data_IF_724444944273
#
_entry.id   IF_724444944273
#
_cell.length_a   1.000
_cell.length_b   1.000
_cell.length_c   1.000
_cell.angle_alpha   90.00
_cell.angle_beta   90.00
_cell.angle_gamma   90.00
#
_symmetry.space_group_name_H-M   'P 1'
#
loop_
_entity.id
_entity.type
_entity.pdbx_description
1 polymer ?
#
# COMPACT_ATOMS: atom_id res chain seq x y z
N UNK A 1 -0.35 4.66 -7.35
CA UNK A 1 0.11 3.81 -5.94
C UNK A 1 1.32 2.83 -6.75
N UNK A 2 2.63 2.45 -6.41
CA UNK A 2 3.43 1.93 -6.69
C UNK A 2 3.63 0.63 -5.79
N UNK A 3 4.62 0.22 -6.32
CA UNK A 3 5.87 -1.41 -5.20
C UNK A 3 7.05 -0.70 -4.93
N UNK A 4 7.70 -1.19 -3.85
CA UNK A 4 8.99 -0.70 -3.45
C UNK A 4 9.12 -2.33 -2.63
N UNK A 5 10.70 -1.93 -1.96
CA UNK A 5 10.85 -3.15 -1.34
C UNK A 5 11.12 -4.67 -1.70
N UNK A 6 11.57 -5.14 -2.77
CA UNK A 6 11.25 -6.04 -3.68
C UNK A 6 12.19 -7.16 -2.55
N UNK A 7 13.36 -6.42 -2.32
CA UNK A 7 14.39 -7.38 -1.16
C UNK A 7 14.13 -7.28 0.20
N UNK A 8 13.06 -6.36 0.55
CA UNK A 8 13.11 -6.43 1.67
C UNK A 8 11.86 -7.26 2.30
N UNK A 9 11.23 -7.60 1.67
CA UNK A 9 10.10 -8.81 2.08
C UNK A 9 9.90 -9.94 1.52
N UNK A 10 9.51 -11.07 2.57
CA UNK A 10 9.52 -12.09 2.42
C UNK A 10 8.71 -12.84 1.33
N UNK A 11 7.58 -11.89 0.74
CA UNK A 11 7.06 -12.16 -0.57
C UNK A 11 6.84 -10.99 -1.31
N UNK A 12 8.02 -10.58 -1.80
CA UNK A 12 8.04 -9.64 -2.64
C UNK A 12 7.81 -8.32 -2.30
N UNK A 13 7.47 -7.26 -3.22
CA UNK A 13 7.12 -6.11 -3.00
C UNK A 13 6.25 -5.15 -2.01
N UNK A 14 5.96 -4.36 -1.67
CA UNK A 14 5.26 -3.90 -0.65
C UNK A 14 4.72 -2.86 -1.10
N UNK A 15 3.12 -2.71 -0.84
CA UNK A 15 2.42 -1.57 -2.05
C UNK A 15 2.86 -0.08 -1.42
N UNK A 16 3.39 0.96 -2.00
CA UNK A 16 3.88 2.13 -1.48
C UNK A 16 2.97 3.52 -2.52
N UNK A 17 3.26 5.04 -2.54
CA UNK A 17 3.29 5.91 -2.66
C UNK A 17 4.36 6.72 -3.27
N UNK A 18 4.34 7.50 -4.38
CA UNK A 18 5.52 8.33 -4.95
C UNK A 18 4.65 9.31 -5.67
N UNK A 19 6.04 10.56 -5.39
CA UNK A 19 4.96 12.04 -6.04
C UNK A 19 4.93 11.70 -7.30
N UNK A 20 3.71 11.94 -7.96
CA UNK A 20 3.69 11.92 -9.74
C UNK A 20 1.86 12.50 -9.87
N UNK A 21 2.73 14.10 -10.10
CA UNK A 21 1.64 15.06 -10.93
C UNK A 21 0.17 14.39 -11.51
N UNK A 22 0.53 13.02 -12.21
CA UNK A 22 -0.46 12.67 -13.25
C UNK A 22 -1.70 11.74 -12.63
N UNK A 23 -0.96 11.13 -11.66
CA UNK A 23 -1.55 10.03 -11.13
C UNK A 23 -2.34 10.45 -9.46
N UNK A 24 -2.93 9.41 -9.38
CA UNK A 24 -4.29 9.66 -7.86
C UNK A 24 -4.14 8.16 -7.13
N UNK A 25 -4.54 7.86 -5.93
CA UNK A 25 -4.45 6.58 -5.35
C UNK A 25 -5.57 6.72 -4.41
N UNK A 26 -6.84 5.72 -4.53
CA UNK A 26 -7.36 5.39 -3.78
C UNK A 26 -7.83 5.18 -2.11
N UNK A 27 -7.42 5.76 -1.52
CA UNK A 27 -7.24 5.37 0.09
C UNK A 27 -8.46 5.37 0.63
N UNK A 28 -8.66 4.58 1.79
CA UNK A 28 -9.67 4.52 3.00
C UNK A 28 -8.92 5.24 4.45
N UNK A 29 -9.65 6.34 4.94
CA UNK A 29 -9.62 6.46 6.24
C UNK A 29 -10.16 6.37 6.80
N UNK A 30 -9.50 6.35 8.08
CA UNK A 30 -9.67 5.43 9.47
C UNK A 30 -9.64 6.60 10.16
N UNK A 31 -10.55 6.57 11.20
CA UNK A 31 -10.18 7.13 12.53
C UNK A 31 -9.77 6.45 13.85
N UNK A 32 -8.54 6.80 14.22
CA UNK A 32 -7.67 6.44 15.41
C UNK A 32 -7.30 6.56 16.42
N UNK A 33 -7.67 6.32 17.60
CA UNK A 33 -7.23 6.30 18.97
C UNK A 33 -5.77 7.11 18.88
N UNK A 34 -5.68 7.90 19.36
CA UNK A 34 -4.24 8.31 19.78
C UNK A 34 -2.97 6.89 20.05
N UNK A 35 -3.69 6.08 21.07
CA UNK A 35 -3.31 4.78 22.07
C UNK A 35 -2.64 3.77 20.45
N UNK A 36 -3.95 3.76 19.53
CA UNK A 36 -3.98 3.05 18.38
C UNK A 36 -2.78 3.62 17.48
N UNK A 37 -2.97 5.19 17.45
CA UNK A 37 -1.81 5.17 16.71
C UNK A 37 -0.28 4.73 16.71
N UNK A 38 -0.11 4.71 18.29
CA UNK A 38 1.22 4.55 18.86
C UNK A 38 1.65 2.87 18.36
N UNK A 39 0.71 2.28 18.43
CA UNK A 39 0.66 0.93 18.30
C UNK A 39 0.60 0.49 17.09
N UNK A 40 0.56 1.25 15.70
CA UNK A 40 0.79 1.11 14.06
C UNK A 40 1.96 1.91 14.12
N UNK A 41 2.46 2.55 14.98
CA UNK A 41 3.83 3.27 14.28
C UNK A 41 5.06 2.22 14.82
N UNK A 42 4.27 1.21 15.73
CA UNK A 42 5.44 0.30 16.22
C UNK A 42 4.98 -0.92 15.04
N UNK A 43 4.04 -1.68 14.85
CA UNK A 43 3.77 -1.99 13.87
C UNK A 43 4.04 -2.09 12.43
N UNK A 44 4.06 -0.73 12.06
CA UNK A 44 5.09 -0.43 10.49
C UNK A 44 6.24 0.13 10.41
N UNK A 45 6.95 -0.81 11.69
CA UNK A 45 8.71 -0.43 11.73
C UNK A 45 9.62 0.46 11.50
N UNK A 46 8.55 1.37 11.94
CA UNK A 46 9.05 2.47 11.86
C UNK A 46 10.43 3.08 12.82
N UNK A 47 10.47 2.03 13.83
CA UNK A 47 11.61 2.09 14.52
C UNK A 47 12.86 1.39 13.93
N UNK A 48 12.22 0.14 12.80
CA UNK A 48 13.44 -0.03 12.07
C UNK A 48 13.73 0.17 10.34
N UNK A 49 13.21 1.96 10.51
CA UNK A 49 13.29 2.27 9.46
C UNK A 49 12.87 1.88 7.95
N UNK A 50 11.78 1.16 8.51
CA UNK A 50 11.50 0.49 7.01
C UNK A 50 10.08 1.66 6.35
N UNK A 51 9.61 2.03 7.54
CA UNK A 51 8.60 2.86 6.32
C UNK A 51 8.95 4.42 7.28
N UNK A 52 8.43 5.57 5.99
CA UNK A 52 8.18 6.85 7.07
C UNK A 52 6.79 7.08 7.32
N UNK A 53 6.71 7.52 8.67
CA UNK A 53 5.11 8.36 8.55
C UNK A 53 5.19 9.67 7.99
N UNK A 54 4.48 10.26 7.27
CA UNK A 54 4.20 11.80 6.66
C UNK A 54 2.87 11.94 6.61
N UNK A 55 2.47 13.25 6.42
CA UNK A 55 1.29 13.82 6.63
C UNK A 55 0.85 14.07 4.83
N UNK A 56 -0.38 13.79 5.06
CA UNK A 56 -1.02 14.22 3.71
C UNK A 56 -1.74 14.47 3.41
N UNK A 57 -2.66 15.87 2.96
CA UNK A 57 -4.07 15.97 2.35
C UNK A 57 -4.70 14.83 1.27
N UNK A 58 -5.40 14.57 2.02
CA UNK A 58 -6.37 13.59 1.03
C UNK A 58 -7.73 14.47 0.50
N UNK A 59 -7.82 14.48 -0.99
CA UNK A 59 -9.17 15.57 -0.99
C UNK A 59 -10.26 13.72 -0.95
N UNK A 60 -11.12 14.67 -0.37
CA UNK A 60 -12.55 13.53 -0.38
C UNK A 60 -14.10 14.28 -1.13
N UNK A 61 -15.16 13.79 -1.09
CA UNK A 61 -16.15 14.36 -1.56
C UNK A 61 -16.31 15.41 -0.95
N UNK A 62 -15.75 15.77 0.14
CA UNK A 62 -16.37 17.06 0.97
C UNK A 62 -15.25 17.89 0.98
N UNK A 63 -14.76 17.82 2.28
CA UNK A 63 -13.44 18.57 2.44
C UNK A 63 -12.48 17.84 2.17
N UNK A 64 -11.12 18.47 1.85
CA UNK A 64 -9.81 17.84 2.15
C UNK A 64 -9.53 17.45 3.65
N UNK A 65 -9.40 16.15 3.89
CA UNK A 65 -8.31 15.86 4.92
C UNK A 65 -6.73 15.56 5.42
N UNK A 66 -6.57 15.68 6.35
CA UNK A 66 -5.15 15.85 6.85
C UNK A 66 -5.01 14.38 7.57
N UNK A 67 -4.18 13.30 6.84
CA UNK A 67 -4.16 12.27 7.49
C UNK A 67 -2.91 11.65 7.83
N UNK A 68 -2.53 10.83 8.52
CA UNK A 68 -1.26 10.07 8.68
C UNK A 68 -1.54 9.17 7.30
N UNK A 69 0.18 8.79 7.27
CA UNK A 69 0.45 7.31 6.30
C UNK A 69 1.75 6.93 6.20
N UNK A 70 1.88 5.84 6.07
CA UNK A 70 3.30 4.99 6.16
C UNK A 70 3.76 5.48 4.69
N UNK A 71 5.10 5.71 4.38
CA UNK A 71 5.35 5.19 2.60
C UNK A 71 6.78 4.19 3.29
N UNK A 72 7.11 3.38 2.66
CA UNK A 72 8.47 2.52 2.14
C UNK A 72 9.51 3.68 1.97
N UNK A 73 10.57 3.13 3.07
CA UNK A 73 11.88 4.11 2.58
C UNK A 73 12.67 3.31 2.12
N UNK A 74 12.30 3.00 0.73
CA UNK A 74 12.67 2.34 0.07
C UNK A 74 12.51 2.74 -1.63
N UNK A 75 13.61 2.07 -2.84
CA UNK A 75 13.54 2.46 -3.87
C UNK A 75 12.16 1.78 -4.85
N UNK A 76 11.90 2.31 -5.64
CA UNK A 76 10.69 1.93 -6.45
C UNK A 76 10.87 1.09 -7.16
N UNK A 77 10.31 0.28 -7.51
CA UNK A 77 10.05 -0.87 -8.14
C UNK A 77 10.25 -2.41 -7.35
N UNK A 78 10.12 -3.14 -8.51
CA UNK A 78 10.17 -4.70 -7.94
C UNK A 78 7.73 -5.47 -8.39
N UNK A 79 8.21 -6.20 -8.24
CA UNK A 79 6.59 -7.08 -8.87
C UNK A 79 6.08 -7.61 -6.73
N UNK A 80 4.92 -7.79 -6.80
CA UNK A 80 4.47 -7.64 -5.53
C UNK A 80 4.13 -9.21 -6.08
N UNK A 81 3.62 -9.61 -5.00
CA UNK A 81 2.95 -11.21 -4.63
C UNK A 81 1.59 -11.10 -4.96
N UNK A 82 1.08 -12.21 -5.92
CA UNK A 82 -0.53 -11.96 -6.42
C UNK A 82 -1.33 -12.10 -5.37
N UNK A 83 -0.83 -12.78 -4.41
CA UNK A 83 -1.62 -13.19 -3.17
C UNK A 83 -1.99 -11.88 -2.57
N UNK A 84 -1.14 -10.69 -2.09
CA UNK A 84 -1.17 -9.58 -1.59
C UNK A 84 -1.79 -8.90 -2.80
N UNK A 85 -1.71 -8.78 -4.10
CA UNK A 85 -2.53 -7.78 -4.84
C UNK A 85 -4.43 -8.16 -4.97
N UNK A 86 -4.57 -10.04 -4.57
CA UNK A 86 -5.69 -10.44 -4.39
C UNK A 86 -6.52 -9.47 -3.19
N UNK A 87 -5.94 -9.48 -2.19
CA UNK A 87 -6.13 -8.75 -0.95
C UNK A 87 -6.34 -7.55 -0.84
N UNK A 88 -5.64 -6.76 -1.61
CA UNK A 88 -5.86 -5.42 -1.65
C UNK A 88 -6.89 -5.45 -2.75
N UNK A 89 -6.89 -5.69 -3.47
CA UNK A 89 -8.09 -5.49 -4.26
C UNK A 89 -9.59 -6.14 -4.17
N UNK A 90 -9.47 -7.01 -2.76
CA UNK A 90 -10.73 -7.38 -2.51
C UNK A 90 -10.88 -6.10 -1.17
N UNK A 91 -9.65 -5.85 -0.22
CA UNK A 91 -10.44 -4.89 0.73
C UNK A 91 -10.91 -3.76 -0.13
N UNK A 92 -10.15 -2.68 -1.32
CA UNK A 92 -10.88 -1.97 -2.07
C UNK A 92 -11.96 -1.99 -2.29
N UNK A 93 -12.57 -3.45 -3.28
CA UNK A 93 -13.37 -3.28 -3.79
C UNK A 93 -14.53 -3.24 -2.51
N UNK A 94 -14.58 -3.87 -1.66
CA UNK A 94 -15.47 -3.88 -0.62
C UNK A 94 -15.46 -2.05 0.46
N UNK A 95 -14.39 -1.68 0.63
CA UNK A 95 -14.65 0.10 0.97
C UNK A 95 -15.55 0.66 -0.66
N UNK A 96 -15.87 0.60 -1.64
CA UNK A 96 -16.41 0.76 -2.59
C UNK A 96 -15.32 1.95 -4.03
N UNK A 97 -14.23 1.27 -3.68
CA UNK A 97 -13.62 1.71 -4.87
C UNK A 97 -14.01 1.47 -6.26
N UNK A 98 -13.31 2.64 -7.07
CA UNK A 98 -13.78 2.11 -8.63
C UNK A 98 -13.83 1.24 -9.18
N UNK A 99 -14.78 0.71 -9.95
CA UNK A 99 -14.54 -0.38 -10.64
C UNK A 99 -12.99 -0.92 -11.47
N UNK A 100 -12.71 0.61 -12.27
CA UNK A 100 -11.13 0.07 -12.99
C UNK A 100 -10.51 0.41 -12.34
N UNK A 101 -10.38 0.89 -10.48
CA UNK A 101 -9.28 0.58 -9.58
C UNK A 101 -8.91 -0.42 -9.44
N UNK A 102 -10.30 -1.03 -8.84
CA UNK A 102 -9.66 -2.68 -8.55
C UNK A 102 -9.63 -3.57 -9.50
N UNK A 103 -10.06 -3.67 -10.74
CA UNK A 103 -9.38 -4.38 -11.66
C UNK A 103 -8.12 -3.77 -12.07
N UNK A 104 -7.30 -2.62 -12.32
CA UNK A 104 -5.97 -2.45 -12.31
C UNK A 104 -5.16 -3.26 -11.08
N UNK A 105 -5.71 -3.10 -9.86
CA UNK A 105 -5.10 -4.04 -9.18
C UNK A 105 -4.56 -5.48 -9.18
N UNK A 106 -6.07 -6.13 -9.77
CA UNK A 106 -6.21 -7.67 -9.81
C UNK A 106 -5.12 -7.79 -11.44
N UNK A 107 -5.26 -6.99 -12.10
CA UNK A 107 -4.48 -7.19 -13.13
C UNK A 107 -3.06 -6.16 -13.48
N UNK A 108 -2.38 -6.41 -11.98
CA UNK A 108 -1.20 -5.59 -12.35
C UNK A 108 -0.24 -6.92 -12.40
N UNK A 109 1.27 -6.70 -13.02
CA UNK A 109 2.15 -7.79 -12.98
C UNK A 109 2.79 -7.97 -10.93
N UNK A 110 3.07 -9.40 -11.02
CA UNK A 110 3.05 -10.33 -9.85
C UNK A 110 4.27 -11.30 -9.91
N UNK A 111 4.70 -11.39 -9.01
CA UNK A 111 5.69 -12.69 -9.27
C UNK A 111 4.81 -14.10 -8.51
N UNK A 112 4.91 -14.89 -9.57
CA UNK A 112 4.09 -16.35 -9.29
C UNK A 112 4.21 -16.70 -8.32
N UNK A 113 4.21 -16.68 -7.24
CA UNK A 113 4.70 -18.09 -6.10
C UNK A 113 3.94 -18.66 -6.61
N UNK A 114 4.03 -19.84 -7.30
CA UNK A 114 4.06 -21.13 -7.64
C UNK A 114 4.68 -21.89 -6.88
N UNK A 115 4.55 -22.79 -5.84
CA UNK A 115 5.40 -24.14 -5.04
C UNK A 115 6.05 -24.18 -6.02
N UNK A 116 7.43 -24.25 -5.91
CA UNK A 116 9.05 -24.10 -6.97
C UNK A 116 8.69 -25.60 -6.89
N UNK A 117 8.91 -26.35 -8.15
CA UNK A 117 9.35 -27.20 -8.62
C UNK A 117 11.14 -27.45 -8.85
N UNK A 118 11.13 -27.60 -7.45
CA UNK A 118 12.68 -28.44 -7.22
C UNK A 118 13.09 -29.20 -8.71
N UNK A 119 13.97 -28.89 -9.43
CA UNK A 119 14.16 -30.43 -10.32
C UNK A 119 15.66 -30.82 -9.47
#
# INVERSE_FOLDING_TARGET
MTFAGGDIGWEGALATVVEDPDSQVFVVLYDVSDEDEESLDRWEGSELGIHRKIRLRIETGREPVLAWMYVLDAYEGGLPSARYLGVMAEAAEIAGAPAEYVRDLRTRDSRNVGPGTAS
#
